data_IF_674876255295
#
_entry.id   IF_674876255295
#
_cell.length_a   1.000
_cell.length_b   1.000
_cell.length_c   1.000
_cell.angle_alpha   90.00
_cell.angle_beta   90.00
_cell.angle_gamma   90.00
#
_symmetry.space_group_name_H-M   'P 1'
#
loop_
_entity.id
_entity.type
_entity.pdbx_description
1 polymer ?
#
# COMPACT_ATOMS: atom_id res chain seq x y z
N UNK A 1 9.00 -13.95 5.20
CA UNK A 1 8.44 -14.25 3.56
C UNK A 1 6.96 -14.13 4.26
N UNK A 2 6.41 -13.61 2.74
CA UNK A 2 4.81 -13.69 2.57
C UNK A 2 4.94 -14.67 2.24
N UNK A 3 3.57 -15.61 2.66
CA UNK A 3 3.39 -16.52 1.74
C UNK A 3 1.63 -16.84 1.00
N UNK A 4 1.28 -17.25 0.83
CA UNK A 4 0.14 -17.48 -0.34
C UNK A 4 -0.93 -16.67 0.52
N UNK A 5 -1.11 -16.82 2.11
CA UNK A 5 -2.04 -15.82 2.47
C UNK A 5 -2.12 -14.48 2.31
N UNK A 6 -0.84 -14.27 2.46
CA UNK A 6 -0.23 -12.30 1.76
C UNK A 6 -0.92 -12.25 0.36
N UNK A 7 -0.61 -12.78 -0.40
CA UNK A 7 -0.83 -12.99 -2.16
C UNK A 7 -2.51 -12.51 -2.13
N UNK A 8 -3.09 -13.52 -1.52
CA UNK A 8 -4.53 -13.61 -1.65
C UNK A 8 -5.11 -12.47 -1.17
N UNK A 9 -4.67 -12.26 0.00
CA UNK A 9 -4.94 -10.82 1.20
C UNK A 9 -4.92 -9.65 -0.38
N UNK A 10 -3.78 -9.76 -0.53
CA UNK A 10 -3.12 -8.56 -1.34
C UNK A 10 -4.07 -8.03 -2.77
N UNK A 11 -4.41 -9.42 -3.38
CA UNK A 11 -5.17 -9.32 -3.95
C UNK A 11 -6.35 -9.11 -3.62
N UNK A 12 -7.45 -9.82 -2.81
CA UNK A 12 -8.39 -8.90 -2.24
C UNK A 12 -8.45 -7.85 -2.10
N UNK A 13 -7.48 -7.02 -1.96
CA UNK A 13 -7.97 -5.35 -1.39
C UNK A 13 -7.40 -4.82 -3.25
N UNK A 14 -6.56 -5.26 -3.49
CA UNK A 14 -6.50 -4.73 -5.23
C UNK A 14 -8.02 -4.49 -5.99
N UNK A 15 -8.31 -6.06 -5.91
CA UNK A 15 -9.72 -6.09 -6.73
C UNK A 15 -11.14 -5.36 -5.37
N UNK A 16 -10.81 -5.26 -4.36
CA UNK A 16 -12.03 -4.34 -3.82
C UNK A 16 -12.30 -3.02 -4.39
N UNK A 17 -10.76 -2.43 -4.49
CA UNK A 17 -10.44 -1.13 -4.87
C UNK A 17 -10.53 -0.85 -6.21
N UNK A 18 -10.61 -2.16 -7.14
CA UNK A 18 -10.98 -2.49 -8.49
C UNK A 18 -9.50 -1.48 -9.35
N UNK A 19 -8.40 -1.59 -8.93
CA UNK A 19 -7.49 -1.43 -9.39
C UNK A 19 -6.98 -0.17 -9.65
N UNK A 20 -8.17 0.78 -8.41
CA UNK A 20 -7.75 2.40 -8.69
C UNK A 20 -6.96 2.83 -7.57
N UNK A 21 -6.26 3.57 -7.97
CA UNK A 21 -5.38 4.39 -6.34
C UNK A 21 -6.30 4.76 -5.70
N UNK A 22 -6.31 4.72 -4.48
CA UNK A 22 -7.14 5.54 -2.95
C UNK A 22 -6.95 6.57 -3.07
N UNK A 23 -5.32 7.42 -3.54
CA UNK A 23 -5.03 8.55 -2.95
C UNK A 23 -5.26 9.49 -4.22
N UNK A 24 -4.97 9.27 -5.26
CA UNK A 24 -5.29 10.05 -6.69
C UNK A 24 -6.02 9.66 -7.52
N UNK A 25 -6.97 8.37 -7.29
CA UNK A 25 -8.13 8.01 -8.21
C UNK A 25 -7.80 7.70 -8.94
N UNK A 26 -6.17 7.33 -9.78
CA UNK A 26 -5.96 6.56 -11.09
C UNK A 26 -6.14 5.21 -11.30
N UNK A 27 -6.32 4.86 -11.98
CA UNK A 27 -6.64 3.22 -12.30
C UNK A 27 -5.24 2.56 -12.63
N UNK A 28 -4.48 1.70 -12.20
CA UNK A 28 -3.43 0.98 -12.13
C UNK A 28 -3.32 0.05 -12.48
N UNK A 29 -2.55 -0.36 -13.69
CA UNK A 29 -2.05 -1.79 -14.17
C UNK A 29 -1.73 -2.47 -13.19
N UNK A 30 -2.07 -3.60 -13.22
CA UNK A 30 -1.96 -4.90 -12.35
C UNK A 30 -0.26 -5.25 -12.22
N UNK A 31 0.77 -4.91 -13.00
CA UNK A 31 2.29 -4.52 -12.62
C UNK A 31 2.66 -3.56 -12.32
N UNK A 32 1.94 -2.51 -12.43
CA UNK A 32 2.35 -0.78 -11.82
C UNK A 32 1.73 -0.68 -10.06
N UNK A 33 0.65 -1.82 -9.49
CA UNK A 33 -0.41 -1.33 -8.87
C UNK A 33 0.81 -2.03 -7.72
N UNK A 34 0.24 -0.98 -6.33
CA UNK A 34 1.53 -1.28 -4.56
C UNK A 34 -0.09 -1.41 -3.84
N UNK A 35 0.68 -2.46 -3.25
CA UNK A 35 -0.55 -2.39 -1.93
C UNK A 35 0.21 -2.53 -1.28
N UNK A 36 -0.62 -0.82 -0.47
CA UNK A 36 0.13 -0.51 0.84
C UNK A 36 -0.46 -0.39 2.41
N UNK A 37 0.31 -0.82 3.53
CA UNK A 37 -0.38 -0.36 4.48
C UNK A 37 -0.65 1.39 5.02
N UNK A 38 -2.12 1.71 5.14
CA UNK A 38 -2.16 2.44 5.64
C UNK A 38 -1.64 2.99 7.02
N UNK A 39 -1.22 2.16 8.32
CA UNK A 39 -0.57 2.55 9.30
C UNK A 39 0.46 1.01 8.82
N UNK A 40 1.96 1.83 8.65
CA UNK A 40 2.92 1.03 8.66
C UNK A 40 3.29 -0.26 9.68
N UNK A 41 3.60 -1.11 9.42
CA UNK A 41 4.21 -2.02 9.99
C UNK A 41 5.26 -1.80 11.03
N UNK A 42 5.68 -1.07 10.53
CA UNK A 42 6.73 -0.45 11.86
C UNK A 42 5.87 0.54 13.01
N UNK A 43 4.70 1.27 12.55
CA UNK A 43 3.93 1.84 13.59
C UNK A 43 2.90 0.75 14.33
N UNK A 44 3.11 -0.19 14.22
CA UNK A 44 1.73 -1.18 14.57
C UNK A 44 0.77 -1.70 13.55
N UNK A 45 0.88 -1.31 12.78
CA UNK A 45 -0.12 -1.37 11.47
C UNK A 45 -0.34 -3.28 11.36
N UNK A 46 -1.26 -3.70 10.75
CA UNK A 46 -1.46 -5.07 10.78
C UNK A 46 -1.58 -5.32 9.17
N UNK A 47 -1.28 -6.82 8.72
CA UNK A 47 -1.86 -7.38 7.50
C UNK A 47 -3.46 -7.72 7.79
N UNK A 48 -4.36 -6.59 7.68
CA UNK A 48 -5.61 -6.79 7.82
C UNK A 48 -6.20 -6.07 6.27
N UNK A 49 -7.49 -6.17 5.59
CA UNK A 49 -8.02 -5.46 5.00
C UNK A 49 -8.21 -4.19 4.90
N UNK A 50 -8.76 -3.72 6.35
CA UNK A 50 -9.06 -2.80 6.83
C UNK A 50 -7.66 -1.85 6.60
N UNK A 51 -6.63 -2.39 6.75
CA UNK A 51 -5.48 -1.38 6.96
C UNK A 51 -4.95 -1.45 5.05
N UNK A 52 -5.23 -2.13 4.85
CA UNK A 52 -4.27 -1.77 3.29
C UNK A 52 -5.13 -1.60 2.39
N UNK A 53 -4.62 -0.56 1.16
CA UNK A 53 -5.22 0.36 0.08
C UNK A 53 -4.39 -0.32 -1.27
N UNK A 54 -5.00 0.28 -2.60
CA UNK A 54 -4.50 0.43 -3.14
C UNK A 54 -3.93 1.81 -3.85
N UNK A 55 -2.34 1.91 -4.34
CA UNK A 55 -1.97 3.02 -4.47
C UNK A 55 -0.84 2.69 -5.85
N UNK A 56 -1.10 3.61 -6.82
CA UNK A 56 0.18 4.02 -7.56
C UNK A 56 1.83 3.87 -7.30
N UNK A 57 2.39 3.60 -8.20
CA UNK A 57 3.50 4.31 -7.40
C UNK A 57 4.36 4.81 -7.17
N UNK A 58 3.49 6.38 -7.56
CA UNK A 58 4.03 7.45 -7.31
C UNK A 58 3.45 7.97 -5.80
N UNK A 59 2.24 7.67 -6.10
CA UNK A 59 1.68 7.74 -4.37
C UNK A 59 2.42 6.81 -3.33
N UNK A 60 2.41 6.01 -3.50
CA UNK A 60 2.92 4.49 -2.68
C UNK A 60 4.27 5.62 -2.67
N UNK A 61 5.31 6.24 -3.23
CA UNK A 61 6.79 6.38 -3.51
C UNK A 61 6.41 7.87 -2.30
N UNK A 62 5.69 8.63 -2.56
CA UNK A 62 5.36 9.94 -1.84
C UNK A 62 5.06 9.60 -0.22
N UNK A 63 3.87 8.79 -0.61
CA UNK A 63 4.04 8.41 0.87
C UNK A 63 5.07 7.66 1.79
N UNK A 64 5.94 6.71 1.10
CA UNK A 64 6.62 6.07 2.02
C UNK A 64 8.22 7.51 2.26
N UNK A 65 8.08 8.50 1.82
CA UNK A 65 8.99 9.37 1.98
C UNK A 65 8.52 10.31 2.86
N UNK A 66 7.27 10.48 3.35
CA UNK A 66 6.76 11.05 3.98
C UNK A 66 7.00 10.57 5.48
N UNK A 67 6.87 9.13 5.37
CA UNK A 67 6.72 7.99 6.34
C UNK A 67 8.35 8.28 7.02
N UNK A 68 9.32 8.07 6.33
CA UNK A 68 10.92 7.94 6.67
C UNK A 68 10.94 9.01 7.23
N UNK A 69 10.76 10.65 6.72
CA UNK A 69 11.09 11.62 7.39
C UNK A 69 10.37 12.07 8.83
N UNK A 70 9.23 11.38 8.78
CA UNK A 70 8.40 11.63 10.06
C UNK A 70 9.60 10.89 10.85
N UNK A 71 9.55 9.32 10.64
CA UNK A 71 10.74 8.45 11.55
C UNK A 71 12.33 9.28 11.86
N UNK A 72 12.65 10.03 11.08
CA UNK A 72 13.66 10.85 11.25
C UNK A 72 14.74 10.18 10.46
N UNK A 73 14.57 9.22 9.13
CA UNK A 73 15.36 8.72 8.40
C UNK A 73 15.47 9.92 7.08
N UNK A 74 16.02 10.21 6.53
CA UNK A 74 16.17 10.97 5.02
C UNK A 74 16.50 11.96 5.69
N UNK A 75 17.69 12.84 6.25
CA UNK A 75 17.68 14.33 6.14
C UNK A 75 18.58 14.64 5.48
#
# INVERSE_FOLDING_TARGET
MRGRGWMNLRESVLLRDQYQCRRCGCVVLPKDVECDHIVPLADGGKDEAENLQTLCKTCHAEKSAAENRRRGFGW
#
